data_IF_191329833077
#
_entry.id   IF_191329833077
#
_cell.length_a   1.000
_cell.length_b   1.000
_cell.length_c   1.000
_cell.angle_alpha   90.00
_cell.angle_beta   90.00
_cell.angle_gamma   90.00
#
_symmetry.space_group_name_H-M   'P 1'
#
loop_
_entity.id
_entity.type
_entity.pdbx_description
1 polymer ?
#
# COMPACT_ATOMS: atom_id res chain seq x y z
N UNK A 1 57.04 14.30 28.21
CA UNK A 1 56.18 15.32 27.17
C UNK A 1 55.77 14.66 25.96
N UNK A 2 54.32 14.25 26.29
CA UNK A 2 53.70 12.60 25.33
C UNK A 2 52.28 13.78 25.14
N UNK A 3 52.55 14.56 23.60
CA UNK A 3 51.55 15.07 22.76
C UNK A 3 50.52 14.20 22.75
N UNK A 4 49.63 13.70 22.93
CA UNK A 4 48.33 12.77 22.41
C UNK A 4 47.87 14.22 21.95
N UNK A 5 48.02 13.90 20.10
CA UNK A 5 47.17 14.48 19.29
C UNK A 5 45.57 13.56 19.52
N UNK A 6 44.60 14.38 19.70
CA UNK A 6 43.14 14.07 19.75
C UNK A 6 42.88 14.03 18.39
N UNK A 7 42.57 13.10 17.90
CA UNK A 7 42.12 13.04 16.17
C UNK A 7 40.69 13.90 16.18
N UNK A 8 40.17 14.28 15.29
CA UNK A 8 39.02 15.04 14.81
C UNK A 8 38.18 14.30 15.37
N UNK A 9 37.14 14.92 16.27
CA UNK A 9 35.82 13.90 16.90
C UNK A 9 35.10 13.96 15.44
N UNK A 10 34.78 12.57 15.46
CA UNK A 10 33.74 12.12 14.88
C UNK A 10 32.48 13.29 15.13
N UNK A 11 31.74 14.31 14.44
CA UNK A 11 30.71 14.92 14.81
C UNK A 11 29.59 13.95 14.69
N UNK A 12 29.08 13.45 16.37
CA UNK A 12 28.13 12.73 15.97
C UNK A 12 27.31 13.81 15.27
N UNK A 13 26.87 13.62 14.07
CA UNK A 13 25.26 14.34 13.56
C UNK A 13 23.82 13.82 14.52
N UNK A 14 23.94 15.23 15.13
CA UNK A 14 22.27 15.17 15.96
C UNK A 14 21.43 15.21 14.91
N UNK A 15 20.96 13.97 14.79
CA UNK A 15 19.41 13.54 14.56
C UNK A 15 18.37 13.82 14.98
N UNK A 16 18.16 14.99 13.84
CA UNK A 16 16.73 16.03 14.00
C UNK A 16 15.96 14.70 14.34
N UNK A 17 14.79 14.77 14.56
CA UNK A 17 13.62 14.29 14.94
C UNK A 17 13.01 15.45 14.48
N UNK A 18 12.21 15.02 13.52
CA UNK A 18 11.08 16.26 12.99
C UNK A 18 9.59 15.39 13.81
N UNK A 19 9.18 16.36 14.36
CA UNK A 19 7.93 15.49 15.17
C UNK A 19 6.89 16.25 14.42
N UNK A 20 6.08 15.71 13.35
CA UNK A 20 5.26 15.70 12.70
C UNK A 20 4.05 15.59 13.39
N UNK A 21 3.14 16.20 13.69
CA UNK A 21 1.64 16.37 14.53
C UNK A 21 0.75 14.53 13.60
N UNK A 22 0.33 14.29 14.33
CA UNK A 22 0.12 13.20 13.49
C UNK A 22 -1.51 13.65 13.03
N UNK A 23 -1.84 14.42 13.59
CA UNK A 23 -3.10 14.70 13.86
C UNK A 23 -3.34 15.73 12.13
N UNK A 24 -2.16 16.17 11.93
CA UNK A 24 -2.23 17.05 10.65
C UNK A 24 -1.80 15.90 9.57
N UNK A 25 -1.75 14.68 9.58
CA UNK A 25 -1.53 14.15 8.47
C UNK A 25 -2.77 12.82 8.63
N UNK A 26 -2.92 13.00 7.40
CA UNK A 26 -4.42 12.07 7.35
C UNK A 26 -3.47 10.43 7.04
N UNK A 27 -4.29 9.90 7.93
CA UNK A 27 -3.72 8.06 8.36
C UNK A 27 -3.79 7.42 6.94
N UNK A 28 -2.82 6.34 6.78
CA UNK A 28 -2.22 5.94 5.36
C UNK A 28 -3.83 5.44 5.18
N UNK A 29 -4.71 4.62 5.89
CA UNK A 29 -5.87 4.12 6.17
C UNK A 29 -6.54 4.91 5.15
N UNK A 30 -7.04 5.90 6.00
CA UNK A 30 -7.69 6.60 5.20
C UNK A 30 -7.71 7.51 3.49
N UNK A 31 -6.47 7.46 3.64
CA UNK A 31 -6.03 8.00 1.99
C UNK A 31 -6.58 6.71 1.51
N UNK A 32 -5.79 5.76 1.68
CA UNK A 32 -6.58 4.22 0.73
C UNK A 32 -7.80 4.21 0.61
N UNK A 33 -8.60 4.37 1.36
CA UNK A 33 -9.97 4.10 1.57
C UNK A 33 -10.39 5.35 0.39
N UNK A 34 -9.72 6.35 0.31
CA UNK A 34 -10.64 7.15 -0.51
C UNK A 34 -10.01 7.37 -1.86
N UNK A 35 -9.16 6.62 -2.17
CA UNK A 35 -8.82 6.09 -3.55
C UNK A 35 -9.72 5.09 -4.31
N UNK A 36 -9.52 3.94 -2.52
CA UNK A 36 -10.80 2.62 -3.32
C UNK A 36 -12.11 2.88 -3.36
N UNK A 37 -12.79 4.32 -2.68
CA UNK A 37 -13.68 4.71 -2.55
C UNK A 37 -13.71 5.35 -4.26
N UNK A 38 -13.02 5.88 -4.48
CA UNK A 38 -13.14 7.21 -5.89
C UNK A 38 -13.00 5.78 -6.99
N UNK A 39 -12.49 4.92 -7.00
CA UNK A 39 -12.48 3.68 -7.91
C UNK A 39 -13.31 3.39 -7.94
N UNK A 40 -13.86 2.85 -7.13
CA UNK A 40 -15.27 1.82 -7.21
C UNK A 40 -16.51 2.98 -7.50
N UNK A 41 -16.29 4.32 -7.66
CA UNK A 41 -17.93 5.44 -7.76
C UNK A 41 -17.28 5.29 -9.26
N UNK A 42 -16.48 5.08 -9.94
CA UNK A 42 -16.33 5.10 -11.24
C UNK A 42 -16.64 3.65 -12.25
N UNK A 43 -16.65 2.75 -11.36
CA UNK A 43 -16.75 1.79 -11.83
C UNK A 43 -18.33 1.34 -11.90
N UNK A 44 -18.64 1.78 -10.56
CA UNK A 44 -20.36 1.71 -10.20
C UNK A 44 -21.01 2.71 -11.58
N UNK A 45 -20.42 3.84 -11.99
CA UNK A 45 -21.04 4.61 -12.60
C UNK A 45 -20.95 4.36 -14.07
N UNK A 46 -19.72 3.58 -14.52
CA UNK A 46 -19.76 3.05 -15.79
C UNK A 46 -20.74 1.86 -16.16
N UNK A 47 -20.68 0.88 -14.84
CA UNK A 47 -21.69 -0.04 -15.05
C UNK A 47 -22.92 0.60 -15.55
N UNK A 48 -23.84 1.31 -14.23
CA UNK A 48 -25.17 2.13 -14.49
C UNK A 48 -25.26 2.57 -16.13
N UNK A 49 -24.25 3.07 -16.35
CA UNK A 49 -24.48 4.09 -17.43
C UNK A 49 -24.44 3.21 -18.83
N UNK A 50 -23.39 2.03 -18.64
CA UNK A 50 -23.86 1.00 -20.25
C UNK A 50 -25.04 0.06 -19.54
N UNK A 51 -25.94 0.20 -18.39
CA UNK A 51 -26.80 -0.65 -18.24
C UNK A 51 -28.27 0.26 -18.49
N UNK A 52 -28.40 1.55 -18.66
CA UNK A 52 -29.68 2.64 -18.21
C UNK A 52 -28.79 3.27 -19.71
N UNK A 53 -27.93 3.63 -20.14
CA UNK A 53 -27.56 4.80 -21.18
C UNK A 53 -28.00 6.76 -20.53
N UNK A 54 -28.02 6.36 -19.41
CA UNK A 54 -28.44 7.58 -18.75
C UNK A 54 -27.41 8.31 -17.96
N UNK A 55 -27.19 8.82 -18.58
CA UNK A 55 -26.03 9.66 -17.21
C UNK A 55 -26.78 10.24 -15.55
N UNK A 56 -27.61 11.39 -16.36
CA UNK A 56 -28.11 11.60 -14.75
C UNK A 56 -28.58 10.69 -13.90
N UNK A 57 -28.83 9.33 -14.55
CA UNK A 57 -29.43 8.33 -14.10
C UNK A 57 -28.41 7.36 -13.35
N UNK A 58 -27.28 7.39 -13.80
CA UNK A 58 -26.01 6.72 -13.15
C UNK A 58 -25.47 7.47 -12.18
N UNK A 59 -25.26 8.87 -12.49
CA UNK A 59 -25.01 9.79 -11.27
C UNK A 59 -25.99 9.61 -10.02
N UNK A 60 -27.20 9.74 -10.03
CA UNK A 60 -28.58 9.41 -8.86
C UNK A 60 -28.25 7.78 -8.36
N UNK A 61 -27.93 7.22 -8.83
CA UNK A 61 -27.79 5.48 -8.33
C UNK A 61 -26.62 5.13 -7.63
N UNK A 62 -25.23 6.17 -8.37
CA UNK A 62 -23.82 6.29 -7.44
C UNK A 62 -23.93 6.96 -6.36
N UNK A 63 -24.03 8.16 -6.04
CA UNK A 63 -24.66 9.11 -4.78
C UNK A 63 -25.98 8.40 -3.98
N UNK A 64 -26.41 7.25 -4.71
CA UNK A 64 -27.22 6.44 -3.56
C UNK A 64 -26.47 5.49 -2.94
N UNK A 65 -25.46 4.60 -3.45
CA UNK A 65 -25.01 3.73 -2.93
C UNK A 65 -23.92 4.34 -2.14
N UNK A 66 -22.92 5.61 -1.99
CA UNK A 66 -21.97 5.72 -1.41
C UNK A 66 -22.35 7.34 -0.74
N UNK A 67 -23.81 6.94 0.25
CA UNK A 67 -24.11 8.11 0.79
C UNK A 67 -22.79 9.07 2.16
N UNK A 68 -22.01 8.85 2.58
CA UNK A 68 -21.13 8.47 3.37
C UNK A 68 -19.90 9.87 2.61
N UNK A 69 -19.77 9.63 1.45
CA UNK A 69 -18.43 10.29 0.81
C UNK A 69 -19.21 10.86 -0.48
N UNK A 70 -20.38 11.57 -0.96
CA UNK A 70 -21.05 12.20 -1.33
C UNK A 70 -19.85 13.24 -2.39
N UNK A 71 -19.18 13.96 -1.63
CA UNK A 71 -18.28 15.12 -2.30
C UNK A 71 -17.04 14.58 -2.98
N UNK A 72 -16.31 13.45 -2.46
CA UNK A 72 -15.37 12.36 -2.97
C UNK A 72 -16.08 11.84 -4.25
N UNK A 73 -17.16 11.46 -4.14
CA UNK A 73 -17.76 10.22 -5.33
C UNK A 73 -18.07 11.48 -6.41
N UNK A 74 -18.76 12.93 -6.16
CA UNK A 74 -19.09 13.62 -6.94
C UNK A 74 -18.14 14.36 -7.70
N UNK A 75 -16.54 14.36 -7.05
CA UNK A 75 -15.69 15.56 -7.23
C UNK A 75 -15.12 13.93 -8.55
N UNK A 76 -14.96 13.13 -7.95
CA UNK A 76 -14.43 11.91 -9.31
C UNK A 76 -15.39 11.50 -10.61
N UNK A 77 -16.51 11.58 -10.28
CA UNK A 77 -16.99 11.34 -11.75
C UNK A 77 -17.09 12.77 -12.73
N UNK A 78 -17.88 13.36 -11.58
CA UNK A 78 -17.24 14.70 -12.67
C UNK A 78 -16.09 14.90 -13.35
N UNK A 79 -14.57 14.66 -12.80
CA UNK A 79 -13.42 14.63 -13.26
C UNK A 79 -12.73 13.80 -14.36
N UNK A 80 -13.61 12.43 -14.01
CA UNK A 80 -13.65 11.40 -14.94
C UNK A 80 -14.74 11.60 -16.46
N UNK A 81 -15.52 12.17 -16.33
CA UNK A 81 -16.45 12.84 -17.50
C UNK A 81 -15.57 13.93 -17.87
N UNK A 82 -15.00 14.78 -17.61
CA UNK A 82 -14.25 15.92 -18.08
C UNK A 82 -13.34 15.21 -19.10
N UNK A 83 -12.43 14.26 -18.33
CA UNK A 83 -11.46 13.36 -19.37
C UNK A 83 -11.53 12.76 -20.27
N UNK A 84 -12.91 12.04 -20.38
CA UNK A 84 -13.18 11.42 -21.41
C UNK A 84 -13.49 12.04 -22.07
N UNK A 85 -14.68 13.71 -22.13
CA UNK A 85 -14.59 14.61 -23.10
C UNK A 85 -13.21 15.29 -23.87
N UNK A 86 -11.82 15.18 -23.12
CA UNK A 86 -10.72 15.33 -23.84
C UNK A 86 -10.25 14.53 -24.23
N UNK A 87 -11.04 13.36 -24.41
CA UNK A 87 -10.60 12.34 -25.55
C UNK A 87 -9.52 11.24 -24.52
N UNK A 88 -9.42 11.23 -23.23
CA UNK A 88 -8.49 10.32 -22.88
C UNK A 88 -9.15 8.61 -22.72
N UNK A 89 -8.68 7.75 -23.11
CA UNK A 89 -9.11 6.21 -22.46
C UNK A 89 -9.75 6.10 -21.36
N UNK A 90 -10.80 5.53 -21.28
CA UNK A 90 -11.41 4.69 -19.96
C UNK A 90 -10.69 4.80 -18.76
N UNK A 91 -9.65 3.93 -19.00
CA UNK A 91 -8.74 3.45 -17.80
C UNK A 91 -7.84 4.29 -17.31
N UNK A 92 -7.28 5.18 -18.42
CA UNK A 92 -6.03 6.49 -17.90
C UNK A 92 -7.06 7.62 -17.61
N UNK A 93 -8.40 7.62 -17.98
CA UNK A 93 -9.42 8.58 -17.13
C UNK A 93 -10.11 8.08 -15.48
N UNK A 94 -10.03 6.96 -15.63
CA UNK A 94 -10.75 6.29 -14.31
C UNK A 94 -9.30 6.28 -13.48
N UNK A 95 -8.46 5.90 -13.60
CA UNK A 95 -7.06 6.11 -12.83
C UNK A 95 -7.00 7.44 -12.39
N UNK A 96 -6.64 8.85 -13.41
CA UNK A 96 -5.92 9.63 -13.19
C UNK A 96 -7.49 10.62 -12.49
N UNK A 97 -8.65 10.29 -12.53
CA UNK A 97 -9.60 10.77 -11.87
C UNK A 97 -9.86 10.41 -10.22
N UNK A 98 -9.68 9.07 -10.34
CA UNK A 98 -9.64 8.53 -8.75
C UNK A 98 -8.36 8.99 -8.00
N UNK A 99 -7.24 8.86 -8.48
CA UNK A 99 -6.15 9.59 -7.63
C UNK A 99 -6.01 10.79 -7.76
N UNK A 100 -6.26 11.87 -8.39
CA UNK A 100 -6.39 13.24 -8.79
C UNK A 100 -7.15 14.07 -7.30
N UNK A 101 -8.56 13.25 -7.36
CA UNK A 101 -9.90 13.36 -6.40
C UNK A 101 -9.39 13.23 -4.92
N UNK A 102 -8.70 11.65 -4.93
CA UNK A 102 -8.36 11.20 -3.95
C UNK A 102 -7.25 12.60 -2.72
N UNK A 103 -6.17 12.56 -3.92
CA UNK A 103 -5.08 13.54 -3.48
C UNK A 103 -5.74 14.46 -2.74
N UNK A 104 -6.77 14.97 -3.59
CA UNK A 104 -7.42 16.72 -3.30
C UNK A 104 -8.06 16.61 -2.14
N UNK A 105 -8.68 15.60 -1.80
CA UNK A 105 -9.41 15.02 -0.47
C UNK A 105 -8.65 14.93 0.37
N UNK A 106 -7.18 14.15 0.44
CA UNK A 106 -6.59 13.78 1.15
C UNK A 106 -5.31 14.58 1.62
N UNK A 107 -5.52 15.64 1.53
CA UNK A 107 -4.52 17.10 2.18
C UNK A 107 -3.19 16.56 2.97
N UNK A 108 -2.56 15.72 1.64
CA UNK A 108 -0.65 15.81 2.35
C UNK A 108 -0.13 16.53 2.62
N UNK A 109 0.29 16.66 3.87
CA UNK A 109 1.63 18.11 3.89
C UNK A 109 2.23 17.83 3.02
N UNK A 110 2.33 19.08 1.25
CA UNK A 110 3.26 19.64 0.63
C UNK A 110 4.32 19.20 0.90
N UNK A 111 5.23 18.60 0.01
CA UNK A 111 7.15 18.25 -0.05
C UNK A 111 6.79 20.02 0.84
N UNK A 112 6.47 21.21 0.39
CA UNK A 112 6.97 22.58 0.90
C UNK A 112 6.55 22.78 1.90
N UNK A 113 5.71 22.02 2.60
CA UNK A 113 5.10 21.77 3.74
C UNK A 113 6.12 21.19 4.62
N UNK A 114 6.35 19.76 4.50
CA UNK A 114 7.29 18.49 4.95
C UNK A 114 8.31 19.71 5.06
N UNK A 115 9.52 20.37 4.13
CA UNK A 115 10.42 20.73 4.12
C UNK A 115 10.36 22.24 5.14
N UNK A 116 9.55 22.78 5.19
CA UNK A 116 8.89 24.11 6.38
C UNK A 116 8.98 23.18 7.87
N UNK A 117 8.18 22.56 7.46
CA UNK A 117 8.57 21.68 9.41
C UNK A 117 9.48 21.61 9.10
N UNK A 118 10.68 20.78 8.46
CA UNK A 118 12.17 20.38 8.78
C UNK A 118 12.73 21.78 8.81
N UNK A 119 12.60 23.14 8.84
CA UNK A 119 13.10 24.12 8.30
C UNK A 119 12.82 24.50 9.50
N UNK A 120 12.05 25.04 10.19
CA UNK A 120 11.47 25.42 11.75
C UNK A 120 12.60 25.17 12.86
N UNK A 121 12.62 26.18 13.35
CA UNK A 121 14.00 25.70 14.39
C UNK A 121 13.47 24.98 15.24
N UNK A 122 13.96 24.20 15.40
CA UNK A 122 13.83 22.66 16.36
C UNK A 122 13.80 23.54 17.80
N UNK A 123 11.80 24.02 17.94
CA UNK A 123 11.61 23.91 19.68
C UNK A 123 11.79 22.74 20.17
N UNK A 124 13.08 22.58 20.65
CA UNK A 124 13.29 21.86 21.53
C UNK A 124 13.00 21.85 23.14
N UNK A 125 11.84 20.71 23.23
CA UNK A 125 10.91 20.82 24.34
C UNK A 125 12.75 20.85 25.39
N UNK A 126 12.73 21.41 26.26
CA UNK A 126 13.46 21.32 27.56
C UNK A 126 14.13 20.65 27.48
N UNK A 127 15.56 19.82 27.28
CA UNK A 127 16.04 18.48 27.14
C UNK A 127 15.72 17.25 28.58
N UNK A 128 14.78 16.36 28.42
CA UNK A 128 14.75 15.96 29.27
C UNK A 128 15.91 15.02 29.66
N UNK A 129 17.26 15.16 28.75
CA UNK A 129 18.50 14.72 29.32
C UNK A 129 19.19 15.49 30.12
N UNK A 130 18.52 16.26 30.21
CA UNK A 130 19.49 17.20 31.76
C UNK A 130 19.04 17.46 32.86
N UNK A 131 18.13 16.36 32.97
CA UNK A 131 17.89 15.57 34.14
C UNK A 131 19.05 14.31 34.66
N UNK A 132 19.73 14.70 35.36
CA UNK A 132 20.75 13.62 35.76
C UNK A 132 20.53 12.23 35.92
N UNK A 133 20.42 11.24 34.76
CA UNK A 133 19.69 10.02 34.83
C UNK A 133 20.28 9.06 35.40
N UNK A 134 21.23 9.51 36.10
CA UNK A 134 21.68 8.44 37.30
C UNK A 134 21.20 7.69 37.72
N UNK A 135 20.23 6.57 37.24
CA UNK A 135 20.22 5.31 38.52
C UNK A 135 19.39 5.52 39.30
N UNK A 136 18.28 6.19 39.49
CA UNK A 136 17.39 6.24 40.04
C UNK A 136 16.62 4.55 39.96
N UNK A 137 17.29 3.29 40.21
CA UNK A 137 16.66 2.32 39.84
C UNK A 137 15.01 2.42 40.80
N UNK A 138 14.16 2.23 40.48
CA UNK A 138 12.34 2.28 40.45
C UNK A 138 12.79 1.54 42.03
N UNK A 139 12.60 2.59 42.84
CA UNK A 139 12.55 2.16 44.43
C UNK A 139 11.68 1.05 44.76
N UNK A 140 12.39 -0.15 44.69
CA UNK A 140 11.24 -1.39 44.70
C UNK A 140 10.05 -1.17 45.35
N UNK A 141 9.36 -1.00 44.20
CA UNK A 141 7.92 -0.73 44.87
C UNK A 141 7.36 -1.57 45.88
N UNK A 142 7.39 -0.84 47.14
CA UNK A 142 6.52 -1.90 48.48
C UNK A 142 5.31 -2.11 48.32
N UNK A 143 4.41 -1.73 47.23
CA UNK A 143 3.28 -2.11 46.60
C UNK A 143 3.14 -3.85 46.51
N UNK A 144 3.13 -4.67 47.22
CA UNK A 144 3.24 -6.03 47.61
C UNK A 144 2.27 -6.57 46.43
N UNK A 145 2.48 -7.10 45.17
CA UNK A 145 1.78 -7.79 44.18
C UNK A 145 0.65 -8.20 44.68
N UNK A 146 -0.47 -8.04 43.99
CA UNK A 146 -1.47 -7.72 44.68
C UNK A 146 -2.33 -8.73 44.08
N UNK A 147 -2.75 -10.53 44.64
CA UNK A 147 -3.01 -11.37 43.39
C UNK A 147 -4.19 -10.80 42.86
N UNK A 148 -4.39 -11.31 41.66
CA UNK A 148 -5.49 -10.87 41.11
C UNK A 148 -6.66 -11.26 41.40
N UNK A 149 -7.44 -10.14 41.28
CA UNK A 149 -9.27 -10.20 41.81
C UNK A 149 -9.82 -11.42 40.94
N UNK A 150 -10.39 -12.63 41.49
CA UNK A 150 -10.57 -13.70 41.08
C UNK A 150 -11.86 -12.77 39.96
N UNK A 151 -12.72 -11.39 40.15
CA UNK A 151 -13.87 -11.22 39.40
C UNK A 151 -13.30 -10.08 38.88
N UNK A 152 -11.82 -9.94 38.66
CA UNK A 152 -11.13 -8.63 37.75
C UNK A 152 -11.22 -9.25 36.18
N UNK A 153 -11.17 -7.74 35.68
CA UNK A 153 -11.90 -8.30 33.74
C UNK A 153 -10.59 -8.76 33.29
N UNK A 154 -8.74 -8.97 33.56
CA UNK A 154 -7.84 -9.43 33.50
C UNK A 154 -8.59 -11.24 33.90
N UNK A 155 -8.99 -11.55 34.71
CA UNK A 155 -8.86 -13.05 35.60
C UNK A 155 -10.15 -13.41 34.00
N UNK A 156 -11.67 -12.63 33.61
CA UNK A 156 -12.40 -12.40 32.67
C UNK A 156 -12.02 -12.92 31.81
N UNK A 157 -10.80 -11.99 30.80
CA UNK A 157 -10.48 -12.05 29.69
C UNK A 157 -9.11 -12.99 29.47
N UNK A 158 -8.43 -13.58 30.47
CA UNK A 158 -7.43 -14.68 30.14
C UNK A 158 -8.68 -16.64 29.93
N UNK A 159 -8.42 -16.78 28.51
CA UNK A 159 -9.14 -17.68 28.39
C UNK A 159 -8.55 -19.05 29.02
N UNK A 160 -9.33 -19.66 29.66
CA UNK A 160 -9.10 -20.91 30.70
C UNK A 160 -8.10 -21.97 29.82
N UNK A 161 -7.04 -21.78 30.23
CA UNK A 161 -5.86 -22.38 29.89
C UNK A 161 -6.31 -23.73 29.82
N UNK A 162 -6.31 -24.47 28.37
CA UNK A 162 -6.93 -25.88 28.29
C UNK A 162 -5.62 -26.75 29.19
N UNK A 163 -6.17 -27.81 29.71
CA UNK A 163 -5.18 -28.62 30.20
C UNK A 163 -4.49 -29.04 29.45
N UNK A 164 -3.29 -28.90 28.20
CA UNK A 164 -3.08 -29.54 27.42
C UNK A 164 -2.03 -30.82 27.63
N UNK A 165 -3.35 -31.76 27.66
CA UNK A 165 -2.35 -32.83 28.13
C UNK A 165 -1.63 -33.22 27.12
N UNK A 166 -0.15 -32.72 26.90
CA UNK A 166 0.71 -33.13 25.64
C UNK A 166 0.79 -34.91 26.01
N UNK A 167 0.68 -35.68 25.07
CA UNK A 167 1.17 -36.80 25.50
C UNK A 167 2.22 -37.34 25.48
N UNK A 168 3.08 -37.92 26.76
CA UNK A 168 4.13 -37.97 27.29
C UNK A 168 5.18 -38.81 26.17
N UNK A 169 4.42 -39.89 24.75
CA UNK A 169 5.13 -39.78 23.74
C UNK A 169 5.23 -38.61 22.40
N UNK A 170 4.74 -37.69 22.95
CA UNK A 170 5.32 -36.62 22.15
C UNK A 170 6.56 -35.78 22.19
N UNK A 171 7.48 -36.72 21.10
CA UNK A 171 9.12 -36.30 21.34
C UNK A 171 8.99 -35.43 19.72
N UNK A 172 8.79 -34.39 19.68
CA UNK A 172 8.70 -33.27 18.79
C UNK A 172 10.54 -34.10 17.87
N UNK A 173 10.36 -34.71 16.65
CA UNK A 173 11.09 -34.60 15.46
C UNK A 173 12.14 -33.57 15.26
N UNK A 174 12.45 -32.78 16.41
CA UNK A 174 14.02 -32.55 16.03
C UNK A 174 14.61 -32.72 15.12
N UNK A 175 14.85 -32.18 13.38
CA UNK A 175 15.22 -32.10 12.89
C UNK A 175 17.04 -31.93 13.24
N UNK A 176 17.91 -32.28 13.07
CA UNK A 176 19.00 -31.93 13.23
C UNK A 176 19.24 -30.99 12.67
N UNK A 177 20.63 -29.74 12.84
CA UNK A 177 20.93 -28.86 12.08
C UNK A 177 21.46 -29.22 10.71
N UNK A 178 22.08 -30.74 10.63
CA UNK A 178 22.56 -31.27 9.41
C UNK A 178 21.74 -31.45 8.65
N UNK A 179 20.34 -32.16 9.15
CA UNK A 179 19.27 -32.18 8.22
C UNK A 179 18.32 -31.45 8.09
N UNK A 180 18.48 -30.02 8.48
CA UNK A 180 17.48 -28.71 8.38
C UNK A 180 17.94 -28.23 7.29
N UNK A 181 19.68 -28.16 7.05
CA UNK A 181 20.52 -27.64 5.98
C UNK A 181 20.28 -28.56 4.79
N UNK A 182 20.25 -29.68 4.84
CA UNK A 182 19.96 -30.67 3.46
C UNK A 182 18.79 -30.53 3.46
N UNK A 183 17.61 -30.34 4.05
CA UNK A 183 16.40 -30.12 3.01
C UNK A 183 15.79 -28.76 2.78
N UNK A 184 16.85 -27.94 3.54
CA UNK A 184 16.70 -26.45 2.70
C UNK A 184 17.41 -26.25 1.22
N UNK A 185 18.73 -27.10 1.34
CA UNK A 185 19.18 -27.30 -0.11
C UNK A 185 18.67 -28.13 -0.84
N UNK A 186 17.82 -29.06 -0.27
CA UNK A 186 16.71 -29.96 -1.75
C UNK A 186 16.03 -29.04 -2.13
N UNK A 187 14.79 -28.20 -1.43
CA UNK A 187 14.46 -26.99 -1.97
C UNK A 187 14.97 -26.04 -2.86
N UNK A 188 15.84 -25.52 -1.94
CA UNK A 188 17.05 -24.56 -3.60
C UNK A 188 17.40 -25.18 -4.73
N UNK A 189 17.80 -26.96 -4.85
CA UNK A 189 17.65 -27.46 -6.21
C UNK A 189 16.18 -27.83 -6.41
N UNK A 190 15.30 -27.25 -6.48
CA UNK A 190 14.36 -27.45 -7.16
C UNK A 190 13.13 -28.91 -7.05
N UNK A 191 14.46 -30.00 -6.13
CA UNK A 191 13.42 -31.15 -6.13
C UNK A 191 11.98 -31.68 -6.00
N UNK A 192 11.97 -32.63 -7.18
CA UNK A 192 10.22 -32.11 -7.02
C UNK A 192 9.95 -33.26 -5.86
N UNK A 193 8.78 -32.09 -4.91
CA UNK A 193 8.23 -33.38 -3.63
C UNK A 193 9.09 -32.13 -1.86
N UNK A 194 10.02 -31.33 -1.90
CA UNK A 194 9.96 -30.42 -1.47
C UNK A 194 9.09 -29.05 -0.93
N UNK A 195 8.47 -29.19 -0.16
CA UNK A 195 7.88 -27.96 0.83
C UNK A 195 8.73 -26.88 1.42
N UNK A 196 8.48 -25.62 1.43
CA UNK A 196 9.68 -24.96 2.01
C UNK A 196 9.51 -25.36 3.52
N UNK A 197 10.29 -25.67 4.27
CA UNK A 197 10.56 -25.84 5.89
C UNK A 197 10.16 -24.83 6.17
N UNK A 198 8.74 -24.42 6.59
CA UNK A 198 7.85 -23.08 7.65
C UNK A 198 8.64 -23.16 9.00
N UNK A 199 9.32 -24.07 9.53
CA UNK A 199 9.96 -23.85 11.08
C UNK A 199 9.12 -23.91 12.24
N UNK A 200 7.75 -24.04 11.87
CA UNK A 200 6.29 -23.55 12.75
C UNK A 200 5.21 -24.35 12.46
N UNK A 201 5.09 -25.41 13.60
CA UNK A 201 4.47 -26.46 13.59
C UNK A 201 3.05 -25.52 12.68
N UNK A 202 2.47 -26.19 11.91
CA UNK A 202 1.07 -26.07 11.29
C UNK A 202 0.06 -26.00 12.21
N UNK A 203 -0.60 -24.81 12.44
CA UNK A 203 -1.47 -24.06 13.58
C UNK A 203 -2.85 -25.11 13.45
N UNK A 204 -2.81 -25.92 14.72
CA UNK A 204 -3.77 -27.10 15.11
C UNK A 204 -5.00 -26.18 15.37
N UNK A 205 -5.74 -25.82 14.47
CA UNK A 205 -7.33 -25.12 14.62
C UNK A 205 -8.36 -26.14 15.41
N UNK A 206 -8.74 -26.33 16.62
CA UNK A 206 -9.10 -27.47 17.17
C UNK A 206 -10.82 -25.76 17.50
N UNK A 207 -11.63 -27.22 16.26
CA UNK A 207 -12.87 -26.72 15.99
C UNK A 207 -13.45 -26.68 17.05
N UNK A 208 -14.97 -25.69 17.18
CA UNK A 208 -15.92 -25.70 17.99
C UNK A 208 -16.57 -27.22 18.65
N UNK A 209 -15.69 -28.14 17.98
CA UNK A 209 -16.34 -29.87 18.57
C UNK A 209 -15.57 -30.83 18.85
N UNK A 210 -13.85 -30.05 19.08
CA UNK A 210 -12.59 -30.76 19.58
C UNK A 210 -12.06 -31.69 18.71
N UNK A 211 -12.18 -31.33 17.45
CA UNK A 211 -11.66 -32.81 16.71
C UNK A 211 -10.42 -32.07 16.49
N UNK A 212 -9.32 -32.51 16.58
CA UNK A 212 -8.23 -31.75 15.47
C UNK A 212 -8.13 -32.21 14.08
N UNK A 213 -8.01 -31.30 13.27
CA UNK A 213 -7.98 -31.45 11.57
C UNK A 213 -6.45 -31.14 11.27
N UNK A 214 -5.92 -31.54 10.52
CA UNK A 214 -4.68 -30.84 9.88
C UNK A 214 -5.01 -30.64 8.57
N UNK A 215 -4.62 -29.28 8.32
CA UNK A 215 -4.77 -28.55 7.03
C UNK A 215 -3.94 -28.76 6.04
N UNK A 216 -3.32 -29.77 5.91
CA UNK A 216 -2.43 -29.92 4.81
C UNK A 216 -2.64 -31.17 3.67
N UNK A 217 -3.96 -31.60 4.09
CA UNK A 217 -3.76 -33.07 3.67
C UNK A 217 -5.33 -32.94 2.16
N UNK A 218 -6.06 -32.00 2.16
CA UNK A 218 -7.09 -31.83 0.71
C UNK A 218 -6.58 -30.48 -0.09
N UNK A 219 -5.00 -31.22 -0.66
CA UNK A 219 -4.74 -30.35 -2.04
C UNK A 219 -5.45 -31.52 -2.97
N UNK A 220 -6.66 -32.05 -3.37
CA UNK A 220 -6.90 -33.07 -4.37
C UNK A 220 -6.33 -32.52 -5.89
N UNK A 221 -5.40 -32.77 -6.43
CA UNK A 221 -5.47 -32.15 -7.39
C UNK A 221 -6.45 -32.12 -8.39
N UNK A 222 -7.32 -30.99 -9.05
CA UNK A 222 -8.05 -31.16 -10.00
C UNK A 222 -7.07 -31.45 -11.45
N UNK A 223 -6.78 -32.63 -11.84
CA UNK A 223 -6.14 -32.67 -13.34
C UNK A 223 -7.25 -31.69 -14.27
N UNK A 224 -6.94 -30.71 -14.38
CA UNK A 224 -7.57 -30.06 -15.62
C UNK A 224 -6.59 -30.17 -17.21
N UNK A 225 -6.85 -32.05 -17.37
CA UNK A 225 -5.95 -32.43 -18.59
C UNK A 225 -6.62 -33.47 -18.96
N UNK A 226 -8.21 -32.68 -19.46
CA UNK A 226 -8.87 -33.90 -20.15
C UNK A 226 -10.67 -32.89 -20.91
N UNK A 227 -10.13 -32.09 -21.68
CA UNK A 227 -11.18 -32.28 -23.01
C UNK A 227 -10.31 -31.31 -24.04
N UNK A 228 -9.70 -32.00 -24.95
CA UNK A 228 -9.80 -31.87 -26.65
C UNK A 228 -10.41 -32.42 -26.93
N UNK A 229 -11.93 -31.84 -27.09
CA UNK A 229 -13.05 -32.83 -28.60
C UNK A 229 -12.49 -32.13 -29.66
N UNK A 230 -11.88 -33.16 -29.98
CA UNK A 230 -11.41 -32.02 -31.73
C UNK A 230 -13.56 -32.54 -32.63
N UNK A 231 -13.89 -31.87 -32.06
CA UNK A 231 -15.70 -31.79 -32.87
C UNK A 231 -15.76 -30.77 -33.06
N UNK A 232 -15.35 -30.71 -34.97
CA UNK A 232 -16.28 -29.87 -35.91
C UNK A 232 -17.54 -29.42 -35.73
N UNK A 233 -18.08 -28.41 -35.07
CA UNK A 233 -18.79 -27.49 -35.00
C UNK A 233 -19.18 -26.35 -35.79
N UNK A 234 -20.25 -25.83 -36.59
CA UNK A 234 -20.29 -25.16 -37.53
C UNK A 234 -20.50 -23.69 -36.52
N UNK A 235 -19.81 -22.73 -35.42
CA UNK A 235 -20.34 -21.69 -34.72
C UNK A 235 -20.79 -20.34 -35.83
N UNK A 236 -22.00 -20.78 -36.86
CA UNK A 236 -22.69 -20.10 -38.03
C UNK A 236 -23.25 -18.86 -36.21
N UNK A 237 -22.26 -17.82 -36.89
CA UNK A 237 -22.27 -16.11 -36.29
C UNK A 237 -23.86 -16.18 -36.68
N UNK A 238 -24.85 -15.44 -35.79
CA UNK A 238 -25.87 -15.07 -35.94
C UNK A 238 -25.90 -13.22 -36.27
N UNK A 239 -26.16 -13.55 -38.04
CA UNK A 239 -26.19 -12.15 -38.47
C UNK A 239 -27.33 -11.73 -38.02
N UNK A 240 -26.99 -10.70 -37.05
CA UNK A 240 -28.21 -9.71 -36.66
C UNK A 240 -29.32 -9.02 -38.24
N UNK A 241 -29.85 -9.58 -38.38
CA UNK A 241 -30.93 -9.37 -39.32
C UNK A 241 -31.75 -8.18 -38.53
N UNK A 242 -31.62 -6.85 -38.35
CA UNK A 242 -32.15 -5.74 -37.98
C UNK A 242 -33.22 -5.96 -38.49
N UNK A 243 -34.34 -6.19 -38.30
CA UNK A 243 -36.08 -6.02 -38.83
C UNK A 243 -36.89 -5.05 -38.60
N UNK A 244 -36.12 -3.86 -38.30
CA UNK A 244 -37.22 -2.62 -37.61
C UNK A 244 -37.60 -1.85 -39.01
N UNK A 245 -38.57 -2.16 -39.00
CA UNK A 245 -40.01 -1.49 -40.56
C UNK A 245 -40.64 -0.23 -39.86
N UNK A 246 -39.66 0.79 -39.59
CA UNK A 246 -40.24 2.40 -39.41
C UNK A 246 -39.40 2.87 -40.00
N UNK A 247 -38.85 2.83 -41.03
CA UNK A 247 -39.13 4.10 -42.28
C UNK A 247 -39.87 5.11 -42.64
N UNK A 248 -40.39 6.28 -41.75
CA UNK A 248 -40.91 7.30 -41.82
C UNK A 248 -40.40 8.18 -42.50
N UNK A 249 -41.21 8.15 -44.09
CA UNK A 249 -40.65 9.12 -44.80
C UNK A 249 -40.34 10.58 -44.59
N UNK A 250 -38.29 10.73 -44.13
CA UNK A 250 -37.75 12.06 -43.82
C UNK A 250 -38.21 12.86 -45.32
N UNK A 251 -39.30 13.58 -45.19
CA UNK A 251 -39.34 14.48 -46.29
C UNK A 251 -37.77 15.33 -46.37
N UNK A 252 -37.21 15.71 -47.49
CA UNK A 252 -36.46 16.57 -48.07
C UNK A 252 -36.73 17.96 -48.11
N UNK A 253 -37.19 18.81 -46.88
CA UNK A 253 -37.24 19.92 -47.29
C UNK A 253 -36.75 20.78 -46.18
N UNK A 254 -35.75 21.81 -46.16
CA UNK A 254 -34.65 22.49 -45.77
C UNK A 254 -33.70 22.26 -44.85
N UNK A 255 -32.39 22.22 -45.34
CA UNK A 255 -31.27 22.86 -44.80
C UNK A 255 -30.90 24.42 -45.23
N UNK A 256 -31.41 25.36 -45.00
CA UNK A 256 -30.71 26.70 -44.98
C UNK A 256 -28.84 26.74 -43.94
N UNK A 257 -28.87 26.02 -42.95
CA UNK A 257 -27.79 26.32 -42.17
C UNK A 257 -26.24 25.80 -42.06
N UNK A 258 -26.31 25.27 -43.30
CA UNK A 258 -24.65 24.54 -43.94
C UNK A 258 -23.94 26.30 -44.62
N UNK A 259 -25.04 26.69 -45.25
CA UNK A 259 -24.44 27.94 -45.58
C UNK A 259 -23.79 29.35 -45.13
N UNK A 260 -23.90 29.36 -43.46
CA UNK A 260 -23.79 30.47 -42.49
C UNK A 260 -22.35 30.03 -41.77
N UNK A 261 -21.77 28.79 -42.15
CA UNK A 261 -20.33 28.23 -41.71
C UNK A 261 -19.28 28.27 -42.77
N UNK A 262 -19.59 29.19 -43.83
CA UNK A 262 -18.15 29.17 -44.71
C UNK A 262 -18.59 30.29 -45.17
N UNK A 263 -19.49 31.59 -45.14
CA UNK A 263 -18.96 32.76 -44.74
C UNK A 263 -18.06 33.35 -43.66
N UNK A 264 -17.53 32.43 -43.09
CA UNK A 264 -17.46 33.42 -41.42
C UNK A 264 -16.11 33.08 -41.50
N UNK A 265 -14.98 32.21 -42.50
CA UNK A 265 -13.87 31.91 -42.79
C UNK A 265 -13.55 32.80 -43.38
N UNK A 266 -13.71 33.78 -44.57
CA UNK A 266 -13.31 34.98 -45.16
C UNK A 266 -13.19 35.90 -44.82
N UNK A 267 -13.85 36.30 -43.32
CA UNK A 267 -13.14 37.86 -42.53
C UNK A 267 -11.75 37.70 -41.69
N UNK A 268 -11.45 36.46 -41.64
CA UNK A 268 -10.36 36.70 -40.81
C UNK A 268 -8.90 36.81 -41.81
N UNK A 269 -9.15 36.93 -42.99
CA UNK A 269 -7.99 37.56 -43.69
C UNK A 269 -7.75 38.70 -43.90
N UNK A 270 -8.70 39.49 -43.33
CA UNK A 270 -8.34 41.24 -42.89
C UNK A 270 -8.23 41.80 -41.92
N UNK A 271 -8.30 40.38 -40.41
CA UNK A 271 -7.55 41.18 -39.23
C UNK A 271 -6.20 40.77 -39.19
N UNK A 272 -5.61 42.34 -39.53
CA UNK A 272 -4.27 42.19 -40.00
C UNK A 272 -3.54 42.18 -38.60
N UNK A 273 -2.94 40.69 -38.18
CA UNK A 273 -2.33 40.15 -37.45
C UNK A 273 -1.17 40.29 -38.31
N UNK A 274 -0.14 41.45 -37.54
CA UNK A 274 0.84 42.17 -37.93
C UNK A 274 2.32 41.38 -38.42
N UNK A 275 2.76 41.23 -38.98
CA UNK A 275 4.10 40.55 -39.38
C UNK A 275 5.30 40.38 -38.35
N UNK A 276 5.00 41.15 -37.42
CA UNK A 276 5.59 41.16 -36.14
C UNK A 276 5.64 39.93 -35.07
N UNK A 277 4.38 39.59 -35.22
CA UNK A 277 3.98 38.43 -34.44
C UNK A 277 4.79 36.77 -35.28
N UNK A 278 4.98 36.91 -36.16
CA UNK A 278 5.29 36.02 -37.14
C UNK A 278 7.11 35.86 -36.88
N UNK A 279 7.55 37.09 -36.81
CA UNK A 279 9.25 37.66 -36.31
C UNK A 279 9.03 37.23 -35.12
N UNK A 280 8.49 37.67 -34.02
CA UNK A 280 8.68 36.82 -32.42
C UNK A 280 8.61 34.97 -32.38
N UNK A 281 7.53 34.77 -33.28
CA UNK A 281 7.49 33.45 -33.18
C UNK A 281 8.46 32.39 -33.94
N UNK A 282 9.10 33.36 -34.98
CA UNK A 282 10.39 32.90 -35.78
C UNK A 282 11.60 32.40 -34.69
N UNK A 283 11.78 34.10 -33.82
CA UNK A 283 13.06 34.02 -32.91
C UNK A 283 12.66 32.54 -31.74
N UNK A 284 10.99 33.01 -31.61
CA UNK A 284 11.13 32.15 -29.99
C UNK A 284 11.56 30.27 -30.88
N UNK A 285 11.19 29.74 -32.25
CA UNK A 285 11.35 28.53 -32.90
C UNK A 285 13.08 28.51 -32.81
N UNK A 286 13.66 29.38 -33.11
CA UNK A 286 15.35 29.53 -33.34
C UNK A 286 15.89 29.33 -31.84
N UNK A 287 15.26 29.81 -30.92
CA UNK A 287 16.05 29.83 -29.34
C UNK A 287 15.36 28.22 -29.22
N UNK A 288 14.19 27.56 -29.42
CA UNK A 288 13.75 26.26 -29.19
C UNK A 288 15.07 25.18 -29.59
N UNK A 289 15.25 25.52 -31.04
CA UNK A 289 16.34 25.02 -31.78
C UNK A 289 17.91 25.08 -31.35
N UNK A 290 18.07 26.26 -30.66
CA UNK A 290 19.21 26.35 -30.11
C UNK A 290 19.33 26.13 -28.51
N UNK A 291 18.46 25.45 -27.98
CA UNK A 291 18.71 24.74 -26.88
C UNK A 291 19.43 23.42 -27.05
N UNK A 292 20.54 23.32 -25.88
CA UNK A 292 21.20 22.19 -25.90
C UNK A 292 20.13 20.95 -25.96
N UNK A 293 21.43 19.81 -26.82
CA UNK A 293 20.07 18.56 -27.32
C UNK A 293 19.76 18.14 -26.14
N UNK A 294 18.68 17.75 -26.30
CA UNK A 294 17.63 17.21 -25.02
C UNK A 294 18.79 15.89 -24.88
N UNK A 295 18.79 15.66 -23.17
CA UNK A 295 19.21 14.48 -22.67
C UNK A 295 18.98 13.57 -22.97
N UNK A 296 20.18 12.56 -23.73
CA UNK A 296 19.40 11.41 -24.84
C UNK A 296 18.09 11.04 -24.06
N UNK A 297 17.22 9.81 -24.39
CA UNK A 297 16.35 9.39 -23.67
C UNK A 297 16.91 8.22 -22.91
N UNK A 298 17.86 7.84 -23.49
CA UNK A 298 18.76 6.88 -22.55
C UNK A 298 19.05 6.88 -21.53
N UNK A 299 19.76 8.14 -21.64
CA UNK A 299 20.22 8.36 -20.03
C UNK A 299 19.07 9.08 -18.87
N UNK A 300 17.81 9.34 -19.46
CA UNK A 300 17.26 9.61 -18.82
C UNK A 300 16.59 8.44 -17.96
N UNK A 301 16.38 7.56 -18.40
CA UNK A 301 15.77 5.90 -18.47
C UNK A 301 16.94 5.35 -17.39
N UNK A 302 18.05 5.53 -17.89
CA UNK A 302 19.20 5.15 -16.77
C UNK A 302 19.53 5.60 -15.51
N UNK A 303 18.82 6.84 -15.32
CA UNK A 303 18.78 7.82 -14.54
C UNK A 303 17.42 7.08 -13.76
N UNK A 304 16.29 7.34 -14.44
CA UNK A 304 15.05 6.59 -13.75
C UNK A 304 15.74 5.04 -12.97
N UNK A 305 15.71 4.56 -13.33
CA UNK A 305 16.82 3.30 -12.84
C UNK A 305 17.40 2.93 -11.83
N UNK A 306 18.24 3.90 -11.86
CA UNK A 306 19.41 4.15 -10.63
C UNK A 306 18.21 4.52 -9.45
N UNK A 307 17.49 5.18 -9.67
CA UNK A 307 16.62 6.19 -8.48
C UNK A 307 15.61 4.95 -8.00
N UNK A 308 15.37 4.38 -9.33
CA UNK A 308 14.43 2.90 -8.43
C UNK A 308 14.91 1.84 -7.81
N UNK A 309 16.10 1.46 -7.97
CA UNK A 309 17.15 0.60 -7.22
C UNK A 309 17.48 1.05 -5.83
N UNK A 310 17.93 2.31 -6.02
CA UNK A 310 18.43 3.18 -4.63
C UNK A 310 17.16 3.37 -3.60
N UNK A 311 15.58 3.56 -3.99
CA UNK A 311 14.58 3.45 -3.07
C UNK A 311 14.26 2.01 -2.91
N UNK A 312 14.63 1.29 -3.91
CA UNK A 312 14.04 -0.56 -3.29
C UNK A 312 15.46 -0.83 -1.97
N UNK A 313 16.40 -0.64 -2.56
CA UNK A 313 17.54 -0.07 -1.01
C UNK A 313 17.13 0.22 -0.19
N UNK A 314 16.75 1.13 -0.30
CA UNK A 314 16.32 2.38 1.22
C UNK A 314 15.06 1.34 1.81
N UNK A 315 14.24 0.99 1.15
CA UNK A 315 13.24 -0.15 1.40
C UNK A 315 13.43 -1.14 2.19
N UNK A 316 14.43 -2.06 1.55
CA UNK A 316 14.85 -3.00 2.35
C UNK A 316 15.81 -2.87 3.86
N UNK A 317 16.52 -1.95 3.61
CA UNK A 317 16.62 -1.23 4.77
C UNK A 317 16.16 -0.65 5.90
N UNK A 318 15.34 -0.26 5.57
CA UNK A 318 13.81 -0.25 6.79
C UNK A 318 13.48 -1.13 7.36
N UNK A 319 12.95 -2.37 6.05
CA UNK A 319 12.50 -3.63 6.62
C UNK A 319 13.62 -4.51 7.38
N UNK A 320 14.69 -4.69 7.44
CA UNK A 320 15.82 -4.96 8.16
C UNK A 320 15.68 -4.43 9.27
N UNK A 321 15.87 -2.89 9.72
CA UNK A 321 16.29 -2.11 10.87
C UNK A 321 14.21 -2.80 11.80
N UNK A 322 13.64 -2.61 10.88
CA UNK A 322 12.18 -3.03 11.95
C UNK A 322 12.18 -4.28 12.47
N UNK A 323 12.69 -5.33 11.75
CA UNK A 323 13.17 -6.69 12.13
C UNK A 323 13.84 -6.63 13.30
N UNK A 324 15.14 -5.74 13.17
CA UNK A 324 15.56 -5.76 14.33
C UNK A 324 15.64 -5.23 15.49
N UNK A 325 14.39 -4.34 15.66
CA UNK A 325 14.28 -3.35 16.64
C UNK A 325 12.96 -4.45 16.85
N UNK A 326 12.18 -4.95 16.25
CA UNK A 326 11.22 -5.95 17.06
C UNK A 326 12.45 -7.01 17.87
N UNK A 327 13.05 -7.80 17.32
CA UNK A 327 13.69 -8.73 17.75
C UNK A 327 14.99 -8.40 18.99
N UNK A 328 15.25 -6.62 19.04
CA UNK A 328 15.59 -6.61 20.49
C UNK A 328 14.89 -6.16 21.40
N UNK A 329 13.43 -5.80 20.84
CA UNK A 329 11.80 -5.87 21.81
C UNK A 329 12.00 -6.76 22.39
N UNK A 330 11.95 -7.85 21.83
CA UNK A 330 11.77 -9.73 22.36
C UNK A 330 12.59 -10.03 23.15
N UNK A 331 14.13 -10.06 22.46
CA UNK A 331 15.01 -9.82 23.69
C UNK A 331 15.03 -8.85 24.80
N UNK A 332 14.43 -7.56 25.11
CA UNK A 332 14.27 -7.29 26.04
C UNK A 332 13.17 -7.37 27.00
N UNK A 333 12.36 -8.13 26.70
CA UNK A 333 11.41 -8.66 27.15
C UNK A 333 11.79 -10.09 28.12
N UNK A 334 12.08 -11.28 27.07
CA UNK A 334 12.89 -12.08 27.60
C UNK A 334 14.01 -11.84 28.72
N UNK A 335 15.10 -10.93 28.79
CA UNK A 335 15.45 -10.69 29.58
C UNK A 335 15.47 -10.15 31.06
N UNK A 336 13.37 -9.11 30.79
CA UNK A 336 13.16 -8.56 31.67
C UNK A 336 12.79 -9.63 32.70
N UNK A 337 11.56 -10.92 31.92
CA UNK A 337 11.38 -12.23 32.33
C UNK A 337 12.46 -13.18 33.18
N UNK A 338 13.26 -13.12 32.66
CA UNK A 338 14.48 -13.58 33.60
C UNK A 338 15.20 -12.75 34.61
N UNK A 339 14.99 -11.44 35.11
CA UNK A 339 15.25 -11.20 35.86
C UNK A 339 14.35 -11.07 37.13
N UNK A 340 13.29 -11.13 36.59
CA UNK A 340 11.95 -11.07 37.13
C UNK A 340 11.66 -12.49 37.83
N UNK A 341 11.71 -13.21 36.88
CA UNK A 341 11.92 -14.67 37.79
C UNK A 341 12.66 -14.40 39.10
N UNK A 342 11.45 -15.17 40.15
CA UNK A 342 12.45 -15.08 41.95
C UNK A 342 13.15 -16.00 41.86
N UNK A 343 14.55 -16.24 41.76
CA UNK A 343 15.53 -16.96 42.04
C UNK A 343 15.30 -18.01 42.54
N UNK A 344 14.68 -19.14 42.46
CA UNK A 344 13.91 -20.25 43.62
C UNK A 344 15.04 -20.87 44.06
N UNK A 345 15.76 -20.42 45.29
CA UNK A 345 16.46 -20.93 45.76
C UNK A 345 16.69 -22.40 46.17
N UNK A 346 17.43 -22.95 45.01
CA UNK A 346 17.92 -24.53 44.58
C UNK A 346 18.55 -25.06 45.68
N UNK A 347 17.57 -24.81 46.63
CA UNK A 347 17.99 -25.01 48.42
C UNK A 347 16.78 -26.62 48.33
N UNK A 348 15.98 -27.09 47.77
CA UNK A 348 14.99 -27.59 47.91
C UNK A 348 15.23 -28.74 47.21
N UNK A 349 15.65 -28.93 46.02
CA UNK A 349 16.09 -30.26 45.49
C UNK A 349 17.01 -31.11 45.71
N UNK A 350 16.59 -31.83 47.00
CA UNK A 350 17.77 -32.75 47.52
C UNK A 350 18.44 -33.66 46.88
N UNK A 351 19.67 -33.34 46.30
CA UNK A 351 20.48 -33.92 45.94
C UNK A 351 21.02 -34.69 47.08
N UNK A 352 20.50 -36.11 47.42
CA UNK A 352 20.91 -37.07 48.30
C UNK A 352 22.43 -37.53 47.66
N UNK A 353 23.10 -37.45 48.13
CA UNK A 353 24.38 -38.32 47.66
C UNK A 353 24.50 -39.70 48.17
N UNK A 354 24.26 -40.35 47.29
CA UNK A 354 24.50 -41.84 46.68
C UNK A 354 26.03 -42.36 47.19
#
# INVERSE_FOLDING_TARGET
>A
MNTHAYGPGEHDEDIEVVVIDPANVMPADVALCNYITAETAVEDFERVLAETGDVARARAEVDRAHPNELELVKATIELYAQLRIAGRSDEEARSEAARDVADRMTPRLSAEQVAAAFAAPAVGEGDVDDADWRWNPPASSLVPEREPEPDGWIARNLPATPDLVVPDEYEPDYLTAEEDELEQLAFDNGEEGTSPYTGMAAPMVVNQSGVLRNWASESEAVDITGMVDDGDDDVSWPMLRSTDPTVAEFRETDVPAVQLLLDADTTAAESGIANSDTAELLDRIDDVLAAPEPTPLAAVVERCGQAVDEASDALHRAEVTGEDAQRADRLSRWNADDQASPRTDDRSEGWEPR
#
